data_IF_498254274696
#
_entry.id   IF_498254274696
#
_cell.length_a   1.000
_cell.length_b   1.000
_cell.length_c   1.000
_cell.angle_alpha   90.00
_cell.angle_beta   90.00
_cell.angle_gamma   90.00
#
_symmetry.space_group_name_H-M   'P 1'
#
loop_
_entity.id
_entity.type
_entity.pdbx_description
1 polymer ?
#
# COMPACT_ATOMS: atom_id res chain seq x y z
N UNK A 1 27.93 -43.67 20.31
CA UNK A 1 28.58 -42.30 20.53
C UNK A 1 27.58 -41.00 20.73
N UNK A 2 27.37 -40.70 21.61
CA UNK A 2 26.87 -38.99 21.57
C UNK A 2 25.31 -39.25 21.22
N UNK A 3 24.44 -38.60 22.33
CA UNK A 3 24.40 -37.56 23.29
C UNK A 3 23.04 -38.04 23.91
N UNK A 4 23.16 -37.72 25.25
CA UNK A 4 22.21 -37.94 26.39
C UNK A 4 21.17 -36.75 26.49
N UNK A 5 19.78 -37.15 26.80
CA UNK A 5 19.16 -36.03 27.90
C UNK A 5 19.13 -35.16 28.10
N UNK A 6 17.68 -34.21 28.17
CA UNK A 6 17.14 -33.94 29.70
C UNK A 6 16.06 -32.99 29.10
N UNK A 7 14.85 -33.33 29.84
CA UNK A 7 13.82 -32.39 30.15
C UNK A 7 14.12 -31.68 30.96
N UNK A 8 13.65 -30.18 31.06
CA UNK A 8 13.80 -29.26 32.08
C UNK A 8 12.22 -29.08 32.44
N UNK A 9 11.96 -29.51 33.40
CA UNK A 9 10.67 -28.48 34.42
C UNK A 9 11.29 -27.30 34.45
N UNK A 10 10.00 -25.87 34.39
CA UNK A 10 10.20 -24.47 34.64
C UNK A 10 9.77 -24.66 36.08
N UNK A 11 9.97 -24.44 36.85
CA UNK A 11 9.87 -24.20 38.89
C UNK A 11 9.20 -22.84 38.51
N UNK A 12 8.39 -22.12 39.51
CA UNK A 12 8.04 -21.22 40.24
C UNK A 12 8.92 -20.58 41.20
N UNK A 13 8.91 -19.21 41.18
CA UNK A 13 9.59 -18.54 42.44
C UNK A 13 10.61 -17.44 41.97
N UNK A 14 10.65 -16.36 42.06
CA UNK A 14 11.44 -15.04 42.68
C UNK A 14 10.80 -13.96 42.69
N UNK A 15 9.86 -13.44 43.75
CA UNK A 15 9.45 -11.92 44.14
C UNK A 15 11.17 -10.68 43.84
N UNK A 16 10.81 -9.97 42.95
CA UNK A 16 12.17 -9.02 42.59
C UNK A 16 11.35 -7.85 42.48
N UNK A 17 11.38 -6.86 43.27
CA UNK A 17 10.73 -5.57 43.36
C UNK A 17 11.28 -4.72 42.26
N UNK A 18 10.83 -4.24 40.75
CA UNK A 18 10.98 -3.13 40.13
C UNK A 18 10.53 -2.06 40.14
N UNK A 19 11.22 -0.78 40.44
CA UNK A 19 10.70 0.50 40.63
C UNK A 19 9.59 0.52 39.62
N UNK A 20 8.20 1.33 39.46
CA UNK A 20 7.47 2.12 38.67
C UNK A 20 8.52 3.02 38.06
N UNK A 21 9.31 3.37 37.03
CA UNK A 21 9.08 4.24 36.08
C UNK A 21 7.89 3.81 34.42
N UNK A 22 7.41 5.17 34.77
CA UNK A 22 6.33 5.15 34.09
C UNK A 22 6.94 5.75 32.89
N UNK A 23 6.61 4.44 31.81
CA UNK A 23 6.20 4.36 30.40
C UNK A 23 4.92 5.08 29.82
N UNK A 24 5.13 6.48 29.36
CA UNK A 24 3.82 6.48 28.91
C UNK A 24 3.38 5.21 28.16
N UNK A 25 2.08 4.91 28.00
CA UNK A 25 1.60 3.81 27.38
C UNK A 25 1.34 4.16 25.75
N UNK A 26 2.73 4.27 25.28
CA UNK A 26 2.67 4.65 24.17
C UNK A 26 1.51 3.83 22.83
N UNK A 27 0.21 4.49 22.90
CA UNK A 27 -1.32 4.07 22.55
C UNK A 27 -0.64 4.14 21.07
N UNK A 28 -0.72 3.11 20.37
CA UNK A 28 -0.16 2.84 18.81
C UNK A 28 -1.71 2.88 18.36
N UNK A 29 -1.92 4.29 17.90
CA UNK A 29 -2.75 4.59 16.96
C UNK A 29 -2.69 3.72 15.84
N UNK A 30 -3.85 2.79 16.12
CA UNK A 30 -4.03 1.62 15.19
C UNK A 30 -4.58 2.04 13.65
N UNK A 31 -5.08 3.19 13.51
CA UNK A 31 -6.28 3.52 12.75
C UNK A 31 -5.80 4.18 12.17
N UNK A 32 -6.09 4.37 10.67
CA UNK A 32 -5.70 5.86 10.12
C UNK A 32 -6.78 6.89 10.07
N UNK A 33 -6.83 8.17 9.83
CA UNK A 33 -7.77 9.24 9.95
C UNK A 33 -8.91 8.23 8.98
N UNK A 34 -8.69 8.73 8.06
CA UNK A 34 -10.06 7.96 6.69
C UNK A 34 -11.06 6.70 8.06
N UNK A 35 -10.42 5.79 8.30
CA UNK A 35 -11.20 4.66 8.65
C UNK A 35 -11.48 5.36 9.98
N UNK A 36 -11.05 5.98 10.49
CA UNK A 36 -11.46 6.95 11.88
C UNK A 36 -12.83 7.64 11.92
N UNK A 37 -12.59 8.30 10.83
CA UNK A 37 -13.84 9.02 10.05
C UNK A 37 -15.04 8.04 9.73
N UNK A 38 -14.71 7.32 8.82
CA UNK A 38 -15.62 6.70 8.23
C UNK A 38 -15.97 5.20 8.65
N UNK A 39 -15.42 4.62 9.55
CA UNK A 39 -15.34 2.96 9.86
C UNK A 39 -15.40 2.96 11.20
N UNK A 40 -14.93 3.85 12.20
CA UNK A 40 -15.25 3.49 13.53
C UNK A 40 -16.45 2.31 14.10
N UNK A 41 -17.09 2.58 13.60
CA UNK A 41 -18.31 1.71 13.94
C UNK A 41 -19.45 2.60 14.61
N UNK A 42 -19.00 3.83 15.06
CA UNK A 42 -19.80 5.11 15.83
C UNK A 42 -20.95 5.07 14.91
N UNK A 43 -22.24 5.60 15.48
CA UNK A 43 -23.35 6.01 14.62
C UNK A 43 -22.92 6.99 13.53
N UNK A 44 -22.46 8.05 14.06
CA UNK A 44 -21.42 9.44 12.97
C UNK A 44 -20.76 8.78 12.03
N UNK A 45 -20.02 7.67 12.39
CA UNK A 45 -19.66 7.51 11.41
C UNK A 45 -20.05 6.53 10.61
N UNK A 46 -20.81 5.68 10.50
CA UNK A 46 -21.53 4.97 10.05
C UNK A 46 -22.80 5.84 9.46
N UNK A 47 -23.23 6.68 9.68
CA UNK A 47 -23.71 7.99 8.82
C UNK A 47 -22.94 8.36 7.27
N UNK A 48 -21.36 8.58 7.43
CA UNK A 48 -20.50 9.40 7.04
C UNK A 48 -20.29 7.90 6.11
N UNK A 49 -20.21 7.14 6.33
CA UNK A 49 -20.17 5.79 5.00
C UNK A 49 -20.89 5.39 4.42
N UNK A 50 -22.50 5.88 5.18
CA UNK A 50 -23.39 5.55 4.35
C UNK A 50 -23.64 6.72 3.15
N UNK A 51 -23.18 7.76 3.57
CA UNK A 51 -23.20 9.25 2.73
C UNK A 51 -22.28 8.90 1.82
N UNK A 52 -20.98 8.17 1.80
CA UNK A 52 -20.08 7.67 0.76
C UNK A 52 -20.51 6.52 0.21
N UNK A 53 -21.22 5.88 0.96
CA UNK A 53 -21.52 4.75 -0.17
C UNK A 53 -22.50 5.15 -1.10
N UNK A 54 -23.58 6.08 -0.70
CA UNK A 54 -24.48 6.93 -1.39
C UNK A 54 -23.99 7.38 -2.96
N UNK A 55 -22.87 8.57 -2.55
CA UNK A 55 -22.64 9.21 -3.49
C UNK A 55 -21.40 8.17 -4.79
N UNK A 56 -21.03 7.11 -4.57
CA UNK A 56 -19.99 6.09 -5.10
C UNK A 56 -21.19 5.78 -6.17
N UNK A 57 -22.38 5.15 -5.86
CA UNK A 57 -23.22 4.40 -6.25
C UNK A 57 -24.07 4.89 -6.98
N UNK A 58 -24.54 6.19 -7.05
CA UNK A 58 -25.45 7.15 -7.09
C UNK A 58 -26.99 6.22 -6.54
N UNK A 59 -26.91 5.83 -5.52
CA UNK A 59 -28.02 5.11 -4.26
C UNK A 59 -28.23 5.86 -3.48
N UNK A 60 -29.96 5.99 -2.09
CA UNK A 60 -30.05 6.92 -1.44
C UNK A 60 -30.70 6.18 -0.21
N UNK A 61 -29.60 5.38 0.01
CA UNK A 61 -29.89 4.67 1.71
C UNK A 61 -29.99 5.56 2.64
N UNK A 62 -30.99 5.38 3.80
CA UNK A 62 -31.23 6.96 5.02
C UNK A 62 -30.76 5.74 6.16
N UNK A 63 -30.85 4.59 6.43
CA UNK A 63 -30.71 3.63 7.34
C UNK A 63 -29.36 2.88 7.80
N UNK A 64 -28.48 3.65 8.96
CA UNK A 64 -27.69 2.83 8.85
C UNK A 64 -27.30 1.62 9.46
N UNK A 65 -28.40 0.93 9.73
CA UNK A 65 -28.41 -0.68 10.25
C UNK A 65 -28.58 -1.53 9.22
N UNK A 66 -28.47 -1.05 7.53
CA UNK A 66 -28.44 -1.47 6.24
C UNK A 66 -27.02 -1.68 6.35
N UNK A 67 -26.36 -1.14 6.63
CA UNK A 67 -24.58 -1.61 6.87
C UNK A 67 -24.06 -2.41 8.07
N UNK A 68 -23.76 -3.55 7.38
CA UNK A 68 -22.84 -4.85 8.37
C UNK A 68 -21.32 -4.32 7.97
N UNK A 69 -20.81 -3.81 9.17
CA UNK A 69 -18.96 -3.89 9.40
C UNK A 69 -18.57 -5.33 9.11
N UNK A 70 -18.00 -5.41 8.28
CA UNK A 70 -16.76 -6.59 7.79
C UNK A 70 -15.97 -6.58 8.11
N UNK A 71 -14.77 -5.71 8.45
CA UNK A 71 -13.31 -5.11 8.25
C UNK A 71 -12.87 -6.85 9.18
N UNK A 72 -12.03 -6.94 8.64
CA UNK A 72 -10.67 -8.28 9.42
C UNK A 72 -9.84 -7.33 9.92
N UNK A 73 -9.93 -7.62 11.26
CA UNK A 73 -8.29 -7.05 12.22
C UNK A 73 -7.88 -8.15 11.97
N UNK A 74 -6.11 -7.97 12.02
CA UNK A 74 -5.82 -8.88 12.19
C UNK A 74 -5.06 -10.56 11.65
N UNK A 75 -5.48 -10.30 9.99
CA UNK A 75 -4.87 -12.22 9.69
C UNK A 75 -3.08 -12.19 9.52
N UNK A 76 -3.07 -13.66 10.58
CA UNK A 76 -1.41 -13.47 9.85
C UNK A 76 -1.09 -13.14 8.71
N UNK A 77 -1.04 -13.30 7.45
CA UNK A 77 -0.65 -12.92 6.22
C UNK A 77 -1.50 -11.32 5.61
N UNK A 78 -2.21 -10.99 6.54
CA UNK A 78 -3.10 -9.35 5.55
C UNK A 78 -3.61 -9.02 6.24
N UNK A 79 -2.45 -7.64 6.42
CA UNK A 79 -3.41 -6.87 7.23
C UNK A 79 -4.29 -6.05 6.32
N UNK A 80 -5.55 -5.37 6.61
CA UNK A 80 -6.30 -4.87 6.42
C UNK A 80 -5.65 -3.67 7.25
N UNK A 81 -4.99 -2.62 7.00
CA UNK A 81 -4.31 -1.65 8.02
C UNK A 81 -5.45 -0.12 7.85
N UNK A 82 -5.87 -0.12 6.48
CA UNK A 82 -6.50 1.53 6.20
C UNK A 82 -8.04 1.16 5.43
N UNK A 83 -8.61 -0.12 5.40
CA UNK A 83 -9.78 -0.89 4.72
C UNK A 83 -10.75 -0.97 5.75
N UNK A 84 -11.92 -0.53 4.84
CA UNK A 84 -13.21 -0.29 5.62
C UNK A 84 -13.93 -1.46 4.32
N UNK A 85 -14.14 -2.12 5.31
CA UNK A 85 -15.04 -3.75 4.83
C UNK A 85 -16.35 -3.44 5.09
N UNK A 86 -17.58 -3.84 4.16
CA UNK A 86 -19.19 -4.09 5.09
C UNK A 86 -19.67 -4.44 4.18
N UNK A 87 -21.26 -4.57 4.31
CA UNK A 87 -21.90 -5.28 3.83
C UNK A 87 -22.89 -4.62 3.78
N UNK A 88 -24.08 -4.12 2.37
CA UNK A 88 -25.01 -2.99 2.59
C UNK A 88 -26.21 -3.77 1.27
N UNK A 89 -26.88 -4.35 1.32
CA UNK A 89 -27.75 -5.20 0.31
C UNK A 89 -27.14 -6.54 0.07
N UNK A 90 -27.13 -7.13 -1.09
CA UNK A 90 -26.07 -7.67 -1.90
C UNK A 90 -24.57 -7.78 -2.08
N UNK A 91 -24.33 -6.82 -1.62
CA UNK A 91 -22.98 -6.00 -2.21
C UNK A 91 -21.75 -6.40 -0.80
N UNK A 92 -20.93 -6.81 -1.11
CA UNK A 92 -19.50 -6.77 0.29
C UNK A 92 -18.56 -5.61 -0.70
N UNK A 93 -18.82 -4.72 0.29
CA UNK A 93 -18.00 -3.50 -0.28
C UNK A 93 -16.26 -3.50 0.50
N UNK A 94 -15.73 -2.93 -0.13
CA UNK A 94 -14.22 -2.34 0.34
C UNK A 94 -13.41 -1.31 -0.18
N UNK A 95 -13.53 -0.49 0.42
CA UNK A 95 -13.25 1.20 0.52
C UNK A 95 -11.33 0.95 1.63
N UNK A 96 -10.61 1.26 0.39
CA UNK A 96 -8.90 1.70 0.51
C UNK A 96 -8.72 3.20 0.66
N UNK A 97 -8.14 3.94 1.39
CA UNK A 97 -7.90 5.17 1.17
C UNK A 97 -6.04 4.82 1.23
N UNK A 98 -5.69 5.76 0.07
CA UNK A 98 -4.45 5.95 -0.30
C UNK A 98 -4.03 7.01 -0.76
N UNK A 99 -2.28 7.53 -0.06
CA UNK A 99 -1.87 8.42 -0.42
C UNK A 99 -0.41 8.41 -1.52
N UNK A 100 -0.31 7.32 -2.05
CA UNK A 100 0.34 6.77 -3.05
C UNK A 100 -0.26 5.82 -4.28
N UNK A 101 0.20 6.17 -5.69
CA UNK A 101 -0.21 5.32 -6.62
C UNK A 101 -0.26 3.87 -6.53
N UNK A 102 -0.82 2.91 -6.54
CA UNK A 102 -0.53 1.69 -6.63
C UNK A 102 -1.59 0.95 -7.41
N UNK A 103 -0.53 0.64 -9.08
CA UNK A 103 -1.44 -0.40 -9.70
C UNK A 103 -1.66 -1.81 -9.21
N UNK A 104 -1.03 -2.15 -8.50
CA UNK A 104 -1.26 -3.82 -7.85
C UNK A 104 -2.31 -3.80 -6.71
N UNK A 105 -3.32 -2.74 -6.70
CA UNK A 105 -4.74 -2.85 -6.25
C UNK A 105 -5.90 -3.88 -6.33
N UNK A 106 -5.77 -4.46 -7.94
CA UNK A 106 -6.72 -5.39 -8.53
C UNK A 106 -6.51 -6.97 -7.21
N UNK A 107 -5.34 -7.05 -7.50
CA UNK A 107 -4.05 -8.53 -7.16
C UNK A 107 -4.53 -7.73 -4.93
N UNK A 108 -4.57 -6.94 -4.52
CA UNK A 108 -4.74 -7.17 -3.19
C UNK A 108 -6.02 -7.05 -3.11
N UNK A 109 -7.12 -6.60 -3.86
CA UNK A 109 -8.58 -6.41 -3.69
C UNK A 109 -9.03 -8.10 -3.43
N UNK A 110 -8.48 -8.76 -4.73
CA UNK A 110 -8.94 -10.52 -5.12
C UNK A 110 -8.52 -11.24 -3.59
N UNK A 111 -7.09 -10.86 -3.30
CA UNK A 111 -6.62 -11.63 -2.14
C UNK A 111 -7.57 -11.11 -0.48
N UNK A 112 -8.13 -9.98 -0.09
CA UNK A 112 -8.82 -9.27 0.78
C UNK A 112 -10.39 -9.95 0.28
N UNK A 113 -10.95 -9.89 -0.50
CA UNK A 113 -12.16 -10.61 -0.81
C UNK A 113 -11.89 -11.99 -0.95
N UNK A 114 -11.06 -12.87 -0.87
CA UNK A 114 -11.06 -14.09 -0.80
C UNK A 114 -11.22 -14.50 0.38
N UNK A 115 -10.67 -13.71 1.57
CA UNK A 115 -10.79 -13.55 3.07
C UNK A 115 -12.05 -13.10 3.41
N UNK A 116 -12.68 -12.16 3.09
CA UNK A 116 -14.12 -11.66 3.50
C UNK A 116 -14.84 -12.80 2.79
N UNK A 117 -15.34 -13.60 2.37
CA UNK A 117 -15.95 -14.25 1.71
C UNK A 117 -15.32 -15.91 2.39
N UNK A 118 -14.68 -16.11 2.63
CA UNK A 118 -14.15 -17.25 3.57
C UNK A 118 -14.94 -16.88 5.26
N UNK A 119 -14.84 -15.83 5.03
CA UNK A 119 -15.58 -15.14 6.89
C UNK A 119 -16.90 -15.41 6.81
N UNK A 120 -17.54 -14.89 5.64
CA UNK A 120 -18.81 -15.02 5.04
C UNK A 120 -19.74 -16.37 5.07
N UNK A 121 -19.15 -17.27 4.54
CA UNK A 121 -19.61 -18.35 3.99
C UNK A 121 -19.43 -19.02 5.76
N UNK A 122 -18.24 -19.15 6.13
CA UNK A 122 -18.24 -19.85 7.73
C UNK A 122 -18.94 -19.13 8.51
N UNK A 123 -19.44 -18.01 8.76
CA UNK A 123 -20.62 -17.24 9.33
C UNK A 123 -22.14 -17.71 8.86
N UNK A 124 -22.60 -18.01 7.86
CA UNK A 124 -23.95 -18.38 7.10
C UNK A 124 -23.87 -19.85 7.47
N UNK A 125 -22.67 -20.63 7.67
CA UNK A 125 -22.68 -21.93 7.98
C UNK A 125 -22.98 -22.65 6.38
N UNK A 126 -22.02 -21.92 5.28
CA UNK A 126 -22.44 -22.54 3.81
C UNK A 126 -21.00 -23.25 3.20
N UNK A 127 -21.80 -24.81 3.05
CA UNK A 127 -20.41 -25.95 2.18
C UNK A 127 -20.10 -25.50 0.96
N UNK A 128 -19.19 -24.92 0.65
CA UNK A 128 -18.36 -24.69 -0.45
C UNK A 128 -18.41 -26.06 -1.53
N UNK A 129 -18.12 -27.38 -0.69
CA UNK A 129 -17.78 -28.31 -1.39
C UNK A 129 -19.15 -29.46 -1.53
N UNK A 130 -20.40 -28.42 -0.95
CA UNK A 130 -21.47 -29.46 -1.40
C UNK A 130 -21.79 -29.00 -3.12
N UNK A 131 -23.17 -29.74 -3.55
CA UNK A 131 -23.32 -29.73 -4.69
C UNK A 131 -24.13 -28.50 -5.10
N UNK A 132 -24.82 -28.21 -4.02
CA UNK A 132 -25.22 -26.29 -4.45
C UNK A 132 -24.71 -25.63 -4.77
N UNK A 133 -25.34 -24.79 -5.53
CA UNK A 133 -24.66 -23.60 -6.32
C UNK A 133 -25.07 -22.51 -5.03
N UNK A 134 -23.76 -21.88 -4.39
CA UNK A 134 -23.81 -20.44 -3.17
C UNK A 134 -23.63 -19.57 -4.06
N UNK A 135 -24.63 -18.70 -3.73
CA UNK A 135 -24.75 -17.23 -3.83
C UNK A 135 -24.08 -16.21 -2.59
N UNK A 136 -23.04 -15.76 -2.98
CA UNK A 136 -22.66 -14.96 -2.57
C UNK A 136 -22.81 -13.61 -2.87
N UNK A 137 -22.73 -12.43 -1.68
CA UNK A 137 -22.60 -10.81 -2.08
C UNK A 137 -21.51 -10.60 -3.33
N UNK A 138 -22.21 -9.78 -4.07
CA UNK A 138 -21.21 -8.93 -5.40
C UNK A 138 -19.96 -8.46 -4.58
N UNK A 139 -18.75 -8.34 -5.45
CA UNK A 139 -17.81 -7.72 -4.93
C UNK A 139 -17.69 -6.29 -5.48
N UNK A 140 -17.09 -5.28 -4.83
CA UNK A 140 -17.25 -3.77 -5.02
C UNK A 140 -15.87 -3.26 -3.97
N UNK A 141 -14.72 -3.18 -4.95
CA UNK A 141 -13.67 -2.72 -4.64
C UNK A 141 -13.42 -0.46 -5.10
N UNK A 142 -13.48 -0.11 -3.96
CA UNK A 142 -13.14 1.23 -4.39
C UNK A 142 -11.76 2.15 -3.91
N UNK A 143 -11.30 2.45 -4.35
CA UNK A 143 -9.74 2.81 -3.79
C UNK A 143 -9.98 4.74 -3.90
N UNK A 144 -9.71 5.13 -2.75
CA UNK A 144 -9.40 6.41 -2.65
C UNK A 144 -8.45 7.07 -2.85
N UNK A 145 -8.11 7.59 -4.01
CA UNK A 145 -6.87 8.17 -4.26
C UNK A 145 -6.78 10.12 -3.57
N UNK A 146 -6.04 10.11 -2.85
CA UNK A 146 -5.65 11.50 -2.70
C UNK A 146 -3.74 11.90 -2.56
N UNK A 147 -3.01 10.92 -3.54
CA UNK A 147 -1.65 11.20 -3.65
C UNK A 147 -1.75 12.35 -4.52
N UNK A 148 -0.37 12.91 -4.57
CA UNK A 148 0.46 13.82 -5.32
C UNK A 148 0.51 13.66 -6.97
N UNK A 149 0.87 12.55 -7.03
CA UNK A 149 0.89 12.03 -8.74
C UNK A 149 -0.32 12.76 -9.51
N UNK A 150 -0.43 13.10 -10.93
CA UNK A 150 -1.24 13.82 -11.56
C UNK A 150 -1.94 12.59 -12.04
N UNK A 151 -3.31 12.45 -11.88
CA UNK A 151 -4.21 10.92 -11.83
C UNK A 151 -5.51 11.36 -12.50
N UNK A 152 -6.07 10.90 -13.47
CA UNK A 152 -7.65 11.18 -13.93
C UNK A 152 -8.56 10.77 -12.60
N UNK A 153 -9.55 11.50 -12.71
CA UNK A 153 -10.89 11.25 -11.15
C UNK A 153 -10.84 10.09 -11.31
N UNK A 154 -11.34 9.40 -12.24
CA UNK A 154 -11.46 7.35 -12.36
C UNK A 154 -11.00 6.97 -13.21
N UNK A 155 -10.26 5.68 -12.09
CA UNK A 155 -9.07 4.84 -13.15
C UNK A 155 -9.61 3.35 -12.95
N UNK A 156 -9.76 2.98 -13.73
CA UNK A 156 -10.35 1.31 -13.60
C UNK A 156 -9.45 0.35 -13.68
N UNK A 157 -8.28 -0.05 -12.99
CA UNK A 157 -7.59 -1.00 -12.11
C UNK A 157 -8.19 -2.23 -12.75
N UNK A 158 -7.16 -2.90 -13.61
CA UNK A 158 -7.37 -4.83 -13.95
C UNK A 158 -6.71 -5.70 -13.03
N UNK A 159 -6.76 -6.76 -12.91
CA UNK A 159 -6.01 -7.78 -12.33
C UNK A 159 -5.26 -8.23 -13.82
N UNK A 160 -6.10 -8.50 -14.64
CA UNK A 160 -5.32 -9.04 -16.19
C UNK A 160 -4.24 -8.28 -16.53
N UNK A 161 -3.93 -6.56 -16.39
CA UNK A 161 -3.30 -6.14 -16.42
C UNK A 161 -1.81 -6.40 -16.06
N UNK A 162 -1.95 -7.33 -14.81
CA UNK A 162 -0.84 -7.65 -14.16
C UNK A 162 0.11 -9.54 -14.17
N UNK A 163 -0.92 -9.77 -15.25
CA UNK A 163 -0.36 -10.88 -16.00
C UNK A 163 0.64 -11.26 -16.94
N UNK A 164 1.59 -12.13 -16.46
CA UNK A 164 2.65 -12.02 -17.37
C UNK A 164 2.30 -12.88 -18.98
N UNK A 165 1.44 -13.88 -18.26
CA UNK A 165 1.00 -14.45 -19.56
C UNK A 165 -0.50 -13.73 -20.57
N UNK A 166 -0.68 -13.66 -21.64
CA UNK A 166 -2.23 -12.97 -22.57
C UNK A 166 -2.72 -14.21 -22.20
N UNK A 167 -4.27 -13.61 -21.26
CA UNK A 167 -5.24 -14.65 -21.18
C UNK A 167 -6.34 -13.59 -22.69
N UNK A 168 -7.34 -14.28 -22.66
CA UNK A 168 -8.52 -13.86 -23.03
C UNK A 168 -9.33 -12.62 -22.74
N UNK A 169 -9.68 -11.76 -22.58
CA UNK A 169 -10.64 -10.54 -21.98
C UNK A 169 -11.84 -11.16 -21.20
N UNK A 170 -11.48 -11.08 -20.29
CA UNK A 170 -12.81 -11.33 -19.12
C UNK A 170 -12.82 -12.80 -18.38
N UNK A 171 -12.07 -13.47 -18.56
CA UNK A 171 -11.65 -14.83 -17.93
C UNK A 171 -11.04 -14.62 -16.30
N UNK A 172 -9.96 -13.91 -16.39
CA UNK A 172 -9.71 -14.09 -15.09
C UNK A 172 -9.56 -12.45 -14.20
N UNK A 173 -11.04 -11.65 -14.64
CA UNK A 173 -11.25 -10.46 -14.26
C UNK A 173 -11.49 -10.18 -12.87
N UNK A 174 -10.27 -9.57 -11.73
CA UNK A 174 -10.84 -8.58 -10.86
C UNK A 174 -10.14 -7.09 -10.93
N UNK A 175 -11.08 -6.29 -10.60
CA UNK A 175 -11.12 -5.09 -10.62
C UNK A 175 -11.01 -4.44 -9.23
N UNK A 176 -10.56 -2.73 -9.32
CA UNK A 176 -10.55 -2.03 -8.68
C UNK A 176 -10.76 -0.59 -9.21
N UNK A 177 -11.56 0.04 -8.54
CA UNK A 177 -12.37 1.37 -9.03
C UNK A 177 -11.28 2.69 -8.16
N UNK A 178 -10.50 3.40 -8.48
CA UNK A 178 -9.74 4.08 -8.16
C UNK A 178 -10.63 5.79 -8.41
N UNK A 179 -10.60 6.22 -7.27
CA UNK A 179 -11.47 7.76 -7.41
C UNK A 179 -10.13 8.70 -7.00
N UNK A 180 -10.18 9.83 -7.74
CA UNK A 180 -9.28 10.64 -7.46
C UNK A 180 -10.11 11.70 -6.15
N UNK A 181 -9.89 11.53 -5.19
CA UNK A 181 -10.25 12.55 -4.42
C UNK A 181 -9.65 14.05 -3.61
N UNK A 182 -8.41 14.36 -4.69
CA UNK A 182 -8.29 15.48 -4.09
C UNK A 182 -9.05 16.72 -4.65
N UNK A 183 -8.94 17.61 -3.67
CA UNK A 183 -9.93 18.47 -3.75
C UNK A 183 -10.50 19.16 -5.17
N UNK A 184 -9.14 19.35 -6.27
CA UNK A 184 -9.53 19.94 -7.33
C UNK A 184 -10.12 18.61 -8.39
N UNK A 185 -10.42 17.57 -7.96
CA UNK A 185 -10.97 16.18 -8.49
C UNK A 185 -12.08 15.90 -8.22
N UNK A 186 -12.59 15.30 -8.96
CA UNK A 186 -14.04 14.57 -8.67
C UNK A 186 -15.45 15.53 -8.24
N UNK A 187 -15.16 16.48 -8.68
CA UNK A 187 -16.18 17.87 -8.24
C UNK A 187 -18.07 16.91 -7.44
N UNK A 188 -17.96 16.00 -8.45
CA UNK A 188 -19.70 15.60 -8.52
C UNK A 188 -19.78 14.82 -7.01
N UNK A 189 -18.68 14.10 -6.89
CA UNK A 189 -19.12 13.27 -5.72
C UNK A 189 -18.64 14.02 -4.54
N UNK A 190 -17.59 14.93 -4.52
CA UNK A 190 -17.54 15.43 -3.77
C UNK A 190 -18.51 16.39 -3.16
N UNK A 191 -19.68 16.82 -4.27
CA UNK A 191 -20.68 17.65 -3.89
C UNK A 191 -21.86 16.54 -3.05
N UNK A 192 -22.12 14.99 -3.91
CA UNK A 192 -22.53 14.52 -3.22
C UNK A 192 -22.25 14.17 -1.53
N UNK A 193 -20.97 13.87 -0.80
CA UNK A 193 -20.83 13.33 0.05
C UNK A 193 -19.84 14.60 0.92
N UNK A 194 -20.94 15.44 1.54
CA UNK A 194 -19.63 16.28 2.30
C UNK A 194 -19.10 15.81 3.27
N UNK A 195 -18.75 14.88 3.97
CA UNK A 195 -17.57 14.10 4.78
C UNK A 195 -16.78 13.99 4.13
N UNK A 196 -16.44 13.87 2.45
CA UNK A 196 -15.55 13.32 2.09
C UNK A 196 -15.13 14.59 1.57
N UNK A 197 -16.00 15.76 0.90
CA UNK A 197 -15.33 16.98 1.06
C UNK A 197 -14.71 17.33 2.34
N UNK A 198 -14.79 17.59 3.46
CA UNK A 198 -14.42 17.96 4.12
C UNK A 198 -13.33 17.19 4.71
N UNK A 199 -13.07 15.72 4.26
CA UNK A 199 -11.88 14.92 4.77
C UNK A 199 -10.72 15.91 3.82
N UNK A 200 -11.11 15.62 2.41
CA UNK A 200 -10.00 16.09 1.13
C UNK A 200 -9.82 17.75 1.19
N UNK A 201 -11.10 18.25 1.92
CA UNK A 201 -10.33 19.92 2.29
C UNK A 201 -9.25 19.69 3.23
N UNK A 202 -9.39 19.04 4.48
CA UNK A 202 -8.64 18.82 5.54
C UNK A 202 -7.46 18.61 5.14
N UNK A 203 -7.05 17.27 4.21
CA UNK A 203 -5.90 16.55 3.76
C UNK A 203 -4.95 17.58 2.87
N UNK A 204 -6.17 18.42 1.98
CA UNK A 204 -5.28 19.72 1.18
C UNK A 204 -4.44 20.88 1.62
N UNK A 205 -5.80 21.34 3.23
CA UNK A 205 -4.50 22.20 3.64
C UNK A 205 -3.50 21.88 5.04
N UNK A 206 -3.49 20.59 5.00
CA UNK A 206 -2.13 19.69 5.33
C UNK A 206 -0.95 20.30 4.68
N UNK A 207 -1.36 19.76 3.24
CA UNK A 207 -0.34 19.85 2.46
C UNK A 207 0.17 21.35 2.10
N UNK A 208 -0.87 22.38 1.95
CA UNK A 208 -0.51 23.72 1.62
C UNK A 208 0.12 24.36 2.49
N UNK A 209 -0.15 24.04 3.88
CA UNK A 209 0.78 24.47 5.36
C UNK A 209 2.04 23.98 5.29
N UNK A 210 2.54 22.71 4.92
CA UNK A 210 3.74 22.02 4.71
C UNK A 210 4.38 22.18 3.63
N UNK A 211 4.18 23.45 2.95
CA UNK A 211 4.63 24.29 2.40
C UNK A 211 6.10 25.41 2.81
N UNK A 212 5.18 25.66 3.77
CA UNK A 212 6.06 26.92 4.75
C UNK A 212 6.00 26.54 6.47
N UNK A 213 5.44 25.39 6.29
CA UNK A 213 5.65 25.35 8.02
C UNK A 213 5.96 23.54 8.16
N UNK A 214 6.90 23.17 9.86
CA UNK A 214 6.74 22.18 10.22
C UNK A 214 6.29 20.70 10.01
N UNK A 215 6.01 19.53 10.14
CA UNK A 215 4.47 18.63 10.27
C UNK A 215 3.96 18.95 10.49
N UNK A 216 4.53 19.19 12.07
CA UNK A 216 3.39 20.00 13.61
C UNK A 216 2.81 20.90 13.41
N UNK A 217 3.10 22.22 13.02
CA UNK A 217 2.95 23.45 12.83
C UNK A 217 2.13 23.09 11.57
N UNK A 218 2.05 22.70 10.60
CA UNK A 218 0.80 22.45 9.25
C UNK A 218 -0.33 21.69 10.11
N UNK A 219 0.04 20.49 10.63
CA UNK A 219 -0.95 19.64 11.20
C UNK A 219 -2.16 20.25 12.19
N UNK A 220 -1.23 21.09 12.85
CA UNK A 220 -2.12 21.75 13.94
C UNK A 220 -2.84 22.95 13.66
N UNK A 221 -1.92 23.77 12.53
CA UNK A 221 -2.81 24.58 11.83
C UNK A 221 -4.26 24.51 10.76
N UNK A 222 -4.16 23.05 10.26
CA UNK A 222 -5.10 22.48 9.27
C UNK A 222 -6.25 22.17 10.25
N UNK A 223 -5.85 21.27 11.44
CA UNK A 223 -6.92 21.43 12.51
C UNK A 223 -7.56 22.47 13.18
N UNK A 224 -6.97 23.80 13.24
CA UNK A 224 -7.52 24.84 13.71
C UNK A 224 -8.77 25.60 12.55
N UNK A 225 -8.09 24.93 11.27
CA UNK A 225 -9.00 26.05 10.38
C UNK A 225 -10.32 24.85 10.10
N UNK A 226 -10.18 23.89 10.12
CA UNK A 226 -10.98 22.80 10.43
C UNK A 226 -12.09 22.72 11.34
N UNK A 227 -11.82 22.97 12.52
CA UNK A 227 -12.18 23.40 13.73
C UNK A 227 -13.51 25.01 12.94
N UNK A 228 -12.96 25.78 13.48
CA UNK A 228 -12.97 27.29 12.48
C UNK A 228 -14.46 26.45 11.54
N UNK A 229 -14.17 25.89 10.70
CA UNK A 229 -14.98 25.66 9.65
C UNK A 229 -16.09 24.76 9.77
N UNK A 230 -15.96 24.07 10.99
CA UNK A 230 -16.87 23.21 11.57
C UNK A 230 -17.17 21.92 10.61
N UNK A 231 -15.55 21.54 9.89
CA UNK A 231 -15.63 20.36 9.34
C UNK A 231 -16.10 19.07 10.20
N UNK A 232 -16.33 17.98 8.85
CA UNK A 232 -17.03 16.79 9.80
C UNK A 232 -18.46 16.69 10.73
N UNK A 233 -19.08 18.45 10.83
CA UNK A 233 -19.96 18.21 11.79
C UNK A 233 -19.65 18.48 13.53
N UNK A 234 -18.40 18.74 13.29
CA UNK A 234 -17.56 18.87 14.87
C UNK A 234 -16.59 18.43 15.47
N UNK A 235 -16.37 17.01 14.26
CA UNK A 235 -15.76 15.74 14.85
C UNK A 235 -14.13 16.30 15.32
N UNK A 236 -13.41 17.32 14.55
CA UNK A 236 -12.30 18.15 14.37
C UNK A 236 -12.07 18.78 15.61
N UNK A 237 -13.29 18.99 16.33
CA UNK A 237 -13.26 19.98 17.68
C UNK A 237 -13.39 18.86 18.72
N UNK A 238 -14.22 18.05 18.67
CA UNK A 238 -14.49 17.17 19.99
C UNK A 238 -13.42 16.03 20.19
N UNK A 239 -12.37 15.72 19.12
CA UNK A 239 -11.66 14.56 18.79
C UNK A 239 -9.85 15.32 18.47
N UNK A 240 -9.84 16.73 18.67
CA UNK A 240 -8.44 17.24 18.14
C UNK A 240 -7.38 16.44 18.62
N UNK A 241 -7.27 16.01 19.92
CA UNK A 241 -6.02 15.53 19.92
C UNK A 241 -5.67 14.28 19.15
N UNK A 242 -7.02 13.15 19.01
CA UNK A 242 -7.12 11.86 18.52
C UNK A 242 -6.60 12.06 16.83
N UNK A 243 -7.19 13.47 16.41
CA UNK A 243 -7.02 13.59 15.27
C UNK A 243 -5.82 14.13 14.61
N UNK A 244 -5.06 14.94 15.73
CA UNK A 244 -3.75 15.44 15.68
C UNK A 244 -2.98 14.25 15.26
N UNK A 245 -2.80 13.20 16.55
CA UNK A 245 -2.11 12.13 16.68
C UNK A 245 -1.90 11.06 15.25
N UNK A 246 -3.01 10.67 14.74
CA UNK A 246 -3.06 9.90 13.89
C UNK A 246 -2.50 10.91 12.28
N UNK A 247 -2.70 12.15 12.66
CA UNK A 247 -2.48 12.52 11.22
C UNK A 247 -0.84 12.89 11.29
N UNK A 248 -0.40 13.10 12.43
CA UNK A 248 1.30 13.18 12.51
C UNK A 248 1.67 12.07 12.03
N UNK A 249 1.26 10.55 12.57
CA UNK A 249 1.87 9.69 12.49
C UNK A 249 1.91 9.06 11.37
N UNK A 250 0.71 9.42 10.53
CA UNK A 250 0.47 9.30 9.05
C UNK A 250 1.56 9.96 8.25
N UNK A 251 1.84 11.34 8.25
CA UNK A 251 2.92 12.48 7.78
C UNK A 251 4.22 11.48 7.91
N UNK A 252 4.82 11.23 9.16
CA UNK A 252 5.99 10.91 9.65
C UNK A 252 5.77 9.36 8.93
N UNK A 253 5.04 8.64 8.75
CA UNK A 253 5.15 7.58 8.04
C UNK A 253 5.40 7.82 6.64
N UNK A 254 4.69 8.50 5.92
CA UNK A 254 5.41 8.83 4.43
C UNK A 254 6.43 9.40 4.12
N UNK A 255 6.80 10.36 4.96
CA UNK A 255 7.98 10.95 5.08
C UNK A 255 8.93 10.14 5.21
N UNK A 256 9.05 9.24 6.30
CA UNK A 256 9.77 8.19 6.25
C UNK A 256 9.93 6.28 5.21
N UNK A 257 9.05 6.73 4.82
CA UNK A 257 8.69 5.98 3.55
C UNK A 257 9.39 6.68 2.34
N UNK A 258 9.17 7.68 2.17
CA UNK A 258 9.73 8.37 0.93
C UNK A 258 11.28 8.54 0.92
N UNK A 259 11.56 8.65 2.30
CA UNK A 259 13.42 8.91 2.59
C UNK A 259 13.60 7.62 2.39
N UNK A 260 13.43 6.26 2.80
CA UNK A 260 14.11 4.70 2.51
C UNK A 260 14.12 4.71 1.12
N UNK A 261 12.57 4.98 0.24
CA UNK A 261 13.16 5.28 -1.25
C UNK A 261 13.91 5.89 -1.76
N UNK A 262 14.44 6.69 -1.44
CA UNK A 262 14.95 7.51 -2.62
C UNK A 262 17.02 7.41 -1.59
N UNK A 263 16.81 7.14 -0.31
CA UNK A 263 18.32 6.29 -0.10
C UNK A 263 18.04 4.96 -1.26
N UNK A 264 17.32 4.35 -0.99
CA UNK A 264 17.39 2.36 -2.42
C UNK A 264 17.18 3.25 -3.56
N UNK A 265 17.32 4.62 -4.20
CA UNK A 265 17.36 4.75 -5.54
C UNK A 265 18.94 5.04 -6.03
N UNK A 266 19.55 6.33 -4.73
CA UNK A 266 21.06 6.05 -4.60
C UNK A 266 21.69 5.28 -4.85
N UNK A 267 21.60 4.22 -3.96
CA UNK A 267 22.25 3.03 -3.96
C UNK A 267 22.23 2.48 -4.99
N UNK A 268 21.02 2.16 -5.94
CA UNK A 268 20.71 1.60 -6.93
C UNK A 268 21.52 2.07 -8.14
N UNK A 269 21.61 3.80 -8.09
CA UNK A 269 22.35 4.48 -8.74
C UNK A 269 23.93 4.32 -8.99
N UNK A 270 24.33 4.09 -7.47
CA UNK A 270 25.76 3.43 -7.17
C UNK A 270 26.29 2.11 -8.14
N UNK A 271 25.50 1.43 -7.57
CA UNK A 271 25.34 -0.18 -8.13
C UNK A 271 25.77 0.05 -9.61
N UNK A 272 24.61 0.63 -10.33
CA UNK A 272 24.14 0.62 -11.62
C UNK A 272 25.27 1.00 -12.30
N UNK A 273 26.25 2.13 -11.50
CA UNK A 273 27.09 3.34 -12.11
C UNK A 273 28.47 2.12 -12.02
N UNK A 274 28.50 1.06 -11.15
CA UNK A 274 29.68 0.02 -11.00
C UNK A 274 29.92 -1.22 -11.69
N UNK A 275 28.50 -1.54 -12.01
CA UNK A 275 28.44 -2.19 -12.75
C UNK A 275 28.48 -1.62 -14.13
N UNK A 276 28.06 -0.62 -14.87
CA UNK A 276 28.52 -0.10 -16.57
C UNK A 276 30.23 -0.02 -16.20
N UNK A 277 30.67 0.39 -15.32
CA UNK A 277 32.02 0.64 -15.69
C UNK A 277 32.11 -0.69 -15.92
N UNK A 278 32.14 -1.76 -14.51
CA UNK A 278 33.00 -2.97 -14.81
C UNK A 278 32.60 -3.44 -16.50
N UNK A 279 31.11 -3.67 -16.47
CA UNK A 279 30.96 -3.76 -18.25
C UNK A 279 31.19 -3.74 -19.40
N UNK A 280 31.16 -2.13 -19.40
CA UNK A 280 32.51 -0.97 -19.96
C UNK A 280 34.10 -1.20 -20.28
N UNK A 281 34.58 -1.78 -19.06
CA UNK A 281 35.70 -2.44 -19.64
C UNK A 281 35.86 -3.68 -19.86
N UNK A 282 35.32 -4.57 -19.71
CA UNK A 282 34.93 -5.60 -20.30
C UNK A 282 35.29 -6.01 -21.55
N UNK A 283 33.69 -5.59 -22.01
CA UNK A 283 33.64 -4.92 -23.43
C UNK A 283 34.59 -4.48 -24.63
N UNK A 284 35.66 -3.31 -23.91
CA UNK A 284 36.41 -3.03 -24.37
C UNK A 284 37.77 -3.32 -24.67
N UNK A 285 38.03 -4.41 -23.47
CA UNK A 285 39.23 -5.09 -23.67
C UNK A 285 38.47 -6.24 -24.22
N UNK A 286 37.25 -7.23 -24.62
CA UNK A 286 37.07 -8.20 -25.20
C UNK A 286 37.27 -7.56 -27.19
N UNK A 287 37.12 -6.10 -27.08
CA UNK A 287 37.11 -5.47 -28.31
C UNK A 287 38.75 -5.35 -28.75
N UNK A 288 39.04 -5.08 -27.78
CA UNK A 288 40.24 -4.56 -27.86
C UNK A 288 41.26 -6.32 -28.32
N UNK A 289 40.93 -7.51 -27.64
CA UNK A 289 41.49 -8.40 -28.17
C UNK A 289 41.04 -9.37 -29.55
N UNK A 290 39.57 -8.84 -29.63
CA UNK A 290 39.32 -9.28 -31.14
C UNK A 290 39.99 -8.68 -32.15
N UNK A 291 40.46 -7.49 -31.80
CA UNK A 291 41.45 -6.58 -33.24
C UNK A 291 42.80 -6.88 -32.62
N UNK A 292 43.25 -7.20 -31.54
CA UNK A 292 44.24 -7.83 -32.08
C UNK A 292 44.93 -9.49 -32.56
N UNK A 293 43.72 -10.32 -32.19
CA UNK A 293 43.45 -11.22 -32.86
C UNK A 293 43.71 -11.38 -34.26
N UNK A 294 42.74 -10.36 -35.11
CA UNK A 294 42.88 -10.25 -35.93
C UNK A 294 43.99 -9.77 -36.89
N UNK A 295 44.81 -9.26 -36.17
CA UNK A 295 45.92 -8.84 -36.80
C UNK A 295 47.23 -9.81 -37.16
N UNK A 296 46.73 -11.32 -36.41
CA UNK A 296 48.04 -12.09 -35.91
C UNK A 296 48.65 -12.16 -35.71
N UNK A 297 49.51 -11.20 -34.98
CA UNK A 297 50.57 -10.45 -34.73
C UNK A 297 51.71 -11.52 -33.32
N UNK A 298 50.36 -11.31 -32.69
CA UNK A 298 50.66 -11.70 -30.70
C UNK A 298 49.55 -12.75 -30.46
N UNK A 299 50.44 -13.96 -29.87
CA UNK A 299 49.87 -15.23 -29.39
C UNK A 299 48.12 -14.85 -28.83
N UNK A 300 47.71 -15.57 -28.71
CA UNK A 300 46.19 -15.56 -27.26
C UNK A 300 46.78 -15.47 -25.92
N UNK A 301 48.03 -16.35 -25.45
CA UNK A 301 48.36 -15.76 -24.45
C UNK A 301 48.61 -14.60 -23.85
N UNK A 302 49.49 -14.05 -25.07
CA UNK A 302 50.05 -12.61 -24.85
C UNK A 302 48.77 -11.00 -25.17
N UNK A 303 48.24 -11.66 -25.70
CA UNK A 303 46.79 -11.04 -25.72
C UNK A 303 45.75 -11.10 -24.28
N UNK A 304 45.74 -12.21 -23.91
CA UNK A 304 44.96 -12.15 -22.96
C UNK A 304 45.83 -11.71 -21.63
N UNK A 305 47.26 -11.63 -21.72
CA UNK A 305 47.76 -11.03 -20.98
C UNK A 305 47.52 -9.23 -21.17
N UNK A 306 47.92 -8.85 -22.31
CA UNK A 306 47.78 -7.33 -22.75
C UNK A 306 45.85 -6.96 -22.57
N UNK A 307 45.32 -7.24 -22.52
CA UNK A 307 43.93 -6.94 -22.57
C UNK A 307 43.25 -7.25 -21.34
N UNK A 308 44.02 -7.94 -20.14
CA UNK A 308 43.65 -8.41 -18.75
C UNK A 308 41.99 -9.62 -18.87
N UNK A 309 42.26 -10.42 -19.71
CA UNK A 309 41.23 -11.75 -19.67
C UNK A 309 41.86 -12.60 -19.40
N UNK A 310 41.43 -13.71 -19.21
CA UNK A 310 41.28 -15.33 -18.85
C UNK A 310 41.83 -15.97 -20.88
N UNK A 311 42.68 -16.33 -20.70
CA UNK A 311 43.15 -17.07 -22.00
C UNK A 311 42.02 -18.25 -22.61
N UNK A 312 40.89 -18.65 -21.75
CA UNK A 312 39.88 -19.49 -22.30
C UNK A 312 38.95 -17.80 -22.93
N UNK A 313 38.83 -17.15 -22.60
CA UNK A 313 37.99 -15.81 -23.38
C UNK A 313 38.23 -15.65 -24.74
N UNK A 314 39.78 -15.46 -24.31
CA UNK A 314 40.52 -14.71 -25.77
C UNK A 314 40.36 -16.05 -26.98
N UNK A 315 40.73 -17.18 -26.59
CA UNK A 315 40.22 -18.42 -27.42
C UNK A 315 38.13 -18.22 -27.98
N UNK A 316 37.26 -18.07 -26.83
CA UNK A 316 36.62 -18.09 -27.64
C UNK A 316 35.77 -16.55 -28.41
N UNK A 317 36.62 -15.60 -28.36
CA UNK A 317 36.39 -14.91 -29.24
C UNK A 317 37.30 -14.81 -30.34
N UNK A 318 38.14 -15.70 -30.45
CA UNK A 318 38.79 -16.03 -31.79
C UNK A 318 38.09 -17.13 -32.47
N UNK A 319 37.34 -18.12 -31.46
CA UNK A 319 36.12 -19.31 -32.35
C UNK A 319 34.94 -18.42 -33.04
N UNK A 320 34.96 -17.24 -32.52
CA UNK A 320 33.87 -16.44 -32.90
C UNK A 320 34.00 -15.43 -34.20
N UNK A 321 35.62 -15.71 -34.78
CA UNK A 321 36.41 -14.55 -35.69
C UNK A 321 36.22 -15.78 -37.01
N UNK A 322 36.50 -16.88 -36.60
CA UNK A 322 36.50 -18.10 -37.90
C UNK A 322 35.32 -18.10 -38.66
#
# INVERSE_FOLDING_TARGET
MMDSKNTISFSESSEGSFISSGHPVQRQYKDRLFKFIFGSGTEDSMKRLLSLYNALNNSNHTDIRDISLTTIENIIYVTMKNDISFVIDDQMNLYEQQSSYNPNMPLRGFMYFAQLYQRHLALEKKDIYGTKKIMIPAPRFAVLYNGTKNTPDLVKLRLSDSFEGKTEKGDFEWTATMYNINLSHNYELQKKCKSLYDYSWYVEEVRKNKLTMTTKEAVNAAVDSAIKKNLLDGLFLEQKMEILNMTLTEFDQEEYDRNRREEGREEGRIEGLKAGEIKGKNEKARETARNLLLMKVLTPEQIAQGCGLTVEEVLEIEKGIK
#
